data_IF_948593463155
#
_entry.id   IF_948593463155
#
_cell.length_a   1.000
_cell.length_b   1.000
_cell.length_c   1.000
_cell.angle_alpha   90.00
_cell.angle_beta   90.00
_cell.angle_gamma   90.00
#
_symmetry.space_group_name_H-M   'P 1'
#
loop_
_entity.id
_entity.type
_entity.pdbx_description
1 polymer ?
#
# COMPACT_ATOMS: atom_id res chain seq x y z
N UNK A 1 11.57 9.09 -15.88
CA UNK A 1 10.31 9.86 -15.18
C UNK A 1 9.12 9.83 -16.06
N UNK A 2 8.26 8.63 -15.28
CA UNK A 2 7.10 8.77 -15.32
C UNK A 2 5.91 9.61 -15.70
N UNK A 3 4.99 9.73 -16.52
CA UNK A 3 3.93 10.77 -16.46
C UNK A 3 3.46 11.52 -15.28
N UNK A 4 3.06 12.07 -14.68
CA UNK A 4 2.48 13.09 -13.43
C UNK A 4 0.88 12.18 -13.84
N UNK A 5 -0.12 12.08 -12.37
CA UNK A 5 -1.19 11.49 -12.74
C UNK A 5 -1.13 9.75 -12.87
N UNK A 6 -0.45 9.11 -13.60
CA UNK A 6 -0.59 7.82 -13.88
C UNK A 6 -0.52 6.96 -12.95
N UNK A 7 -0.50 5.99 -12.98
CA UNK A 7 -0.27 4.38 -12.41
C UNK A 7 1.15 3.94 -12.49
N UNK A 8 1.91 4.76 -13.36
CA UNK A 8 3.52 3.88 -13.74
C UNK A 8 4.48 4.75 -12.81
N UNK A 9 3.71 6.63 -12.71
CA UNK A 9 4.21 7.27 -11.86
C UNK A 9 4.25 7.18 -10.32
N UNK A 10 3.12 6.70 -9.86
CA UNK A 10 3.09 6.01 -8.61
C UNK A 10 3.62 4.74 -8.28
N UNK A 11 3.86 4.40 -8.83
CA UNK A 11 4.64 3.05 -9.06
C UNK A 11 6.40 3.45 -8.66
N UNK A 12 6.60 4.71 -9.54
CA UNK A 12 8.17 4.65 -9.38
C UNK A 12 8.56 5.63 -8.34
N UNK A 13 7.53 6.26 -7.96
CA UNK A 13 7.47 7.54 -6.72
C UNK A 13 7.28 6.43 -5.38
N UNK A 14 6.80 5.33 -5.45
CA UNK A 14 6.87 4.31 -4.14
C UNK A 14 8.07 3.28 -4.21
N UNK A 15 8.44 2.99 -5.28
CA UNK A 15 9.50 2.10 -5.29
C UNK A 15 10.80 3.04 -4.58
N UNK A 16 11.08 4.39 -5.39
CA UNK A 16 12.31 5.15 -4.48
C UNK A 16 12.11 5.04 -3.20
N UNK A 17 10.89 4.50 -2.39
CA UNK A 17 10.91 5.32 -1.06
C UNK A 17 11.45 3.48 -0.36
N UNK A 18 11.32 2.69 -0.67
CA UNK A 18 11.91 1.37 -0.08
C UNK A 18 12.99 0.89 0.65
N UNK A 19 12.87 0.70 1.47
CA UNK A 19 13.81 0.49 2.37
C UNK A 19 14.28 2.00 3.61
N UNK A 20 13.39 2.79 3.20
CA UNK A 20 13.26 3.85 3.92
C UNK A 20 12.77 3.13 5.91
N UNK A 21 13.52 3.85 6.55
CA UNK A 21 12.98 4.10 8.17
C UNK A 21 12.80 5.11 8.69
N UNK A 22 11.95 4.75 9.57
CA UNK A 22 11.66 6.37 10.66
C UNK A 22 12.97 6.40 11.28
N UNK A 23 13.29 7.57 11.77
CA UNK A 23 14.29 8.04 12.77
C UNK A 23 13.99 8.09 13.91
N UNK A 24 12.61 7.57 14.39
CA UNK A 24 12.13 7.78 16.00
C UNK A 24 10.67 7.12 15.86
N UNK A 25 10.60 6.55 17.26
CA UNK A 25 9.00 5.95 17.03
C UNK A 25 7.88 7.04 15.76
N UNK A 26 7.76 6.27 15.11
CA UNK A 26 6.93 6.78 13.58
C UNK A 26 6.83 8.69 13.45
N UNK A 27 8.13 8.77 13.62
CA UNK A 27 8.93 9.88 13.13
C UNK A 27 9.37 9.78 11.46
N UNK A 28 8.48 10.72 11.00
CA UNK A 28 8.73 10.35 9.13
C UNK A 28 8.22 11.99 8.30
N UNK A 29 9.16 11.81 7.21
CA UNK A 29 8.85 13.00 6.23
C UNK A 29 7.18 12.49 5.94
N UNK A 30 6.80 11.24 5.70
CA UNK A 30 5.40 11.22 5.22
C UNK A 30 4.22 12.01 6.28
N UNK A 31 4.47 11.09 7.85
CA UNK A 31 3.59 11.87 8.78
C UNK A 31 3.87 13.46 9.04
N UNK A 32 5.24 14.28 9.22
CA UNK A 32 5.38 15.30 8.84
C UNK A 32 4.24 16.26 7.71
N UNK A 33 4.39 15.77 6.29
CA UNK A 33 3.50 15.83 5.24
C UNK A 33 2.19 15.52 5.47
N UNK A 34 1.78 14.78 6.05
CA UNK A 34 0.17 14.60 6.37
C UNK A 34 -0.25 15.60 7.79
N UNK A 35 0.88 15.99 8.63
CA UNK A 35 0.50 16.70 9.92
C UNK A 35 0.27 15.93 10.75
N UNK A 36 0.58 14.24 10.86
CA UNK A 36 0.84 13.03 11.93
C UNK A 36 1.94 12.64 11.91
N UNK A 37 3.00 13.56 12.46
CA UNK A 37 3.94 13.21 12.68
C UNK A 37 3.80 12.48 13.89
N UNK A 38 4.69 10.87 14.61
CA UNK A 38 4.70 10.22 15.61
C UNK A 38 3.23 9.66 15.72
N UNK A 39 2.42 9.34 14.87
CA UNK A 39 1.50 8.78 14.65
C UNK A 39 1.94 7.41 13.55
N UNK A 40 1.40 6.16 13.45
CA UNK A 40 1.32 5.01 12.41
C UNK A 40 1.74 5.88 10.80
N UNK A 41 2.17 5.48 10.18
CA UNK A 41 2.45 6.76 8.95
C UNK A 41 2.14 5.34 7.67
N UNK A 42 1.27 4.39 7.63
CA UNK A 42 1.22 3.66 6.39
C UNK A 42 -0.17 4.58 4.97
N UNK A 43 -0.84 5.26 5.92
CA UNK A 43 -1.87 6.27 5.59
C UNK A 43 -0.89 7.28 5.03
N UNK A 44 -0.13 7.81 5.60
CA UNK A 44 0.75 9.20 5.51
C UNK A 44 1.50 8.44 4.37
N UNK A 45 2.31 7.42 4.31
CA UNK A 45 2.99 7.46 3.28
C UNK A 45 2.13 6.96 1.81
N UNK A 46 1.22 6.23 1.59
CA UNK A 46 0.37 6.47 0.92
C UNK A 46 -0.24 8.07 0.21
N UNK A 47 -0.41 8.59 0.81
CA UNK A 47 -0.60 10.42 0.73
C UNK A 47 0.38 11.00 0.13
N UNK A 48 1.70 10.97 0.91
CA UNK A 48 2.92 11.53 0.62
C UNK A 48 3.01 10.71 -1.51
N UNK A 49 2.84 9.45 -1.55
CA UNK A 49 3.46 8.93 -2.85
C UNK A 49 2.58 9.80 -3.98
N UNK A 50 1.09 9.62 -3.76
CA UNK A 50 -0.18 10.03 -4.23
C UNK A 50 0.05 11.12 -4.51
N UNK A 51 0.46 11.91 -3.62
CA UNK A 51 0.71 13.86 -3.72
C UNK A 51 1.96 14.21 -4.71
N UNK A 52 2.98 13.19 -4.33
CA UNK A 52 4.15 13.17 -5.92
C UNK A 52 4.09 12.91 -6.75
N UNK A 53 3.03 11.93 -7.23
CA UNK A 53 3.32 11.67 -8.56
C UNK A 53 1.99 12.09 -9.23
N UNK A 54 1.55 13.70 -8.71
CA UNK A 54 0.41 14.01 -9.09
C UNK A 54 -1.21 13.70 -8.75
N UNK A 55 -1.97 12.78 -8.09
CA UNK A 55 -2.77 12.25 -8.02
C UNK A 55 -3.57 12.20 -6.78
N UNK A 56 -4.96 12.79 -6.95
CA UNK A 56 -5.54 13.23 -5.50
C UNK A 56 -5.85 11.86 -4.75
N UNK A 57 -6.23 11.83 -3.48
CA UNK A 57 -6.98 11.12 -3.13
C UNK A 57 -7.43 11.28 -1.63
N UNK A 58 -8.21 11.28 -1.06
CA UNK A 58 -8.53 11.49 0.48
C UNK A 58 -7.00 11.34 1.20
N UNK A 59 -7.96 11.59 2.46
CA UNK A 59 -6.61 11.65 3.54
C UNK A 59 -6.95 9.71 3.97
N UNK A 60 -5.56 9.36 3.85
CA UNK A 60 -5.91 7.80 4.46
C UNK A 60 -5.03 7.84 5.93
N UNK A 61 -4.79 9.26 6.48
CA UNK A 61 -4.12 8.74 7.94
C UNK A 61 -4.64 7.90 9.24
N UNK A 62 -5.82 8.29 9.14
CA UNK A 62 -7.21 6.82 9.25
C UNK A 62 -7.31 5.46 8.25
N UNK A 63 -6.76 4.99 7.81
CA UNK A 63 -7.01 4.07 6.73
C UNK A 63 -8.35 3.71 6.74
N UNK A 64 -9.33 2.83 7.58
CA UNK A 64 -10.98 3.20 7.90
C UNK A 64 -11.14 4.20 7.15
N UNK A 65 -11.26 5.21 7.95
CA UNK A 65 -12.01 6.61 7.12
C UNK A 65 -11.50 6.70 5.76
N UNK A 66 -10.28 6.80 5.14
CA UNK A 66 -10.25 6.48 3.96
C UNK A 66 -10.34 5.61 2.85
N UNK A 67 -10.92 4.03 3.45
CA UNK A 67 -11.55 3.44 2.94
C UNK A 67 -13.17 4.24 2.37
N UNK A 68 -13.65 4.40 3.46
CA UNK A 68 -14.99 5.09 3.78
C UNK A 68 -15.49 6.17 2.60
N UNK A 69 -14.25 7.14 2.49
CA UNK A 69 -14.16 7.99 1.45
C UNK A 69 -14.21 7.45 0.44
N UNK A 70 -13.19 6.42 -0.45
CA UNK A 70 -13.35 5.63 -1.07
C UNK A 70 -14.66 5.02 -1.57
N UNK A 71 -15.27 4.59 -0.77
CA UNK A 71 -16.31 3.86 -0.73
C UNK A 71 -17.35 4.74 -1.61
N UNK A 72 -17.58 6.04 -0.60
CA UNK A 72 -18.31 7.03 -1.23
C UNK A 72 -18.74 7.78 -2.24
N UNK A 73 -16.90 7.90 -3.08
CA UNK A 73 -16.66 7.96 -4.26
C UNK A 73 -16.97 7.08 -5.54
N UNK A 74 -17.51 6.03 -4.86
CA UNK A 74 -17.42 4.71 -6.12
C UNK A 74 -16.23 4.27 -6.55
N UNK A 75 -15.11 4.10 -5.92
CA UNK A 75 -13.67 4.08 -6.28
C UNK A 75 -13.28 2.86 -5.69
N UNK A 76 -14.24 2.02 -4.91
CA UNK A 76 -13.84 0.79 -3.76
C UNK A 76 -13.86 -0.21 -5.40
N UNK A 77 -13.16 -1.54 -4.66
CA UNK A 77 -12.38 -2.60 -5.56
C UNK A 77 -12.98 -3.71 -4.93
N UNK A 78 -13.75 -5.02 -4.91
CA UNK A 78 -13.61 -5.59 -4.03
C UNK A 78 -11.91 -6.72 -4.53
N UNK A 79 -12.68 -7.17 -6.00
CA UNK A 79 -11.61 -8.52 -6.27
C UNK A 79 -10.51 -8.17 -7.24
N UNK A 80 -10.48 -7.38 -8.36
CA UNK A 80 -9.96 -7.00 -9.55
C UNK A 80 -8.85 -5.78 -9.44
N UNK A 81 -7.65 -5.77 -8.44
CA UNK A 81 -6.57 -5.27 -7.93
C UNK A 81 -6.00 -4.89 -9.83
N UNK A 82 -5.69 -3.66 -10.10
CA UNK A 82 -4.89 -3.18 -10.92
C UNK A 82 -3.79 -2.36 -9.99
N UNK A 83 -2.57 -2.11 -11.39
CA UNK A 83 -1.71 -1.46 -10.45
C UNK A 83 -1.82 0.58 -10.20
N UNK A 84 -0.97 0.93 -9.19
CA UNK A 84 -1.62 1.99 -8.76
C UNK A 84 -2.94 1.89 -7.83
N UNK A 85 -3.75 0.71 -7.62
CA UNK A 85 -4.77 0.79 -6.64
C UNK A 85 -4.26 0.93 -5.21
N UNK A 86 -5.14 1.80 -4.35
CA UNK A 86 -4.82 1.38 -2.64
C UNK A 86 -4.90 -0.32 -2.23
N UNK A 87 -4.30 -0.80 -1.77
CA UNK A 87 -4.50 -2.33 -0.74
C UNK A 87 -5.00 -2.49 0.53
N UNK A 88 -6.64 -2.23 1.48
CA UNK A 88 -6.76 -1.70 2.29
C UNK A 88 -6.91 -3.34 3.43
N UNK A 89 -6.34 -3.43 4.15
CA UNK A 89 -5.90 -4.84 4.90
C UNK A 89 -6.32 -4.83 6.56
N UNK A 90 -6.61 -6.22 6.67
CA UNK A 90 -7.18 -6.53 8.46
C UNK A 90 -6.06 -6.91 8.90
N UNK A 91 -5.23 -6.59 10.02
CA UNK A 91 -4.53 -7.21 11.21
C UNK A 91 -5.02 -6.85 12.30
N UNK A 92 -4.86 -8.24 12.85
CA UNK A 92 -4.36 -9.52 12.65
C UNK A 92 -5.15 -10.79 12.05
N UNK A 93 -6.43 -10.41 11.37
CA UNK A 93 -7.22 -11.34 10.50
C UNK A 93 -7.81 -12.36 11.20
N UNK A 94 -8.89 -11.50 12.51
CA UNK A 94 -9.00 -11.95 13.22
C UNK A 94 -10.79 -12.18 12.62
N UNK A 95 -11.57 -12.19 11.84
CA UNK A 95 -12.64 -12.41 11.34
C UNK A 95 -13.51 -11.30 11.23
N UNK A 96 -13.15 -10.01 11.81
CA UNK A 96 -13.78 -8.73 11.94
C UNK A 96 -13.47 -8.08 11.27
N UNK A 97 -13.83 -7.01 10.07
CA UNK A 97 -13.24 -6.84 9.27
C UNK A 97 -12.79 -5.31 9.80
N UNK A 98 -11.67 -5.06 10.19
CA UNK A 98 -11.46 -3.92 10.88
C UNK A 98 -10.02 -3.78 9.58
N UNK A 99 -10.07 -2.74 8.84
CA UNK A 99 -9.50 -1.93 8.20
C UNK A 99 -8.33 -1.18 8.93
N UNK A 100 -7.10 -1.94 9.11
CA UNK A 100 -6.09 -1.09 10.31
C UNK A 100 -4.69 -0.62 9.04
N UNK A 101 -4.34 -1.42 8.22
CA UNK A 101 -3.26 -0.88 7.21
C UNK A 101 -4.01 -1.10 5.47
N UNK A 102 -2.46 -0.25 5.10
CA UNK A 102 -2.35 0.14 3.74
C UNK A 102 -1.32 -0.11 3.06
N UNK A 103 -1.44 -0.50 1.67
CA UNK A 103 -0.59 -0.31 0.57
C UNK A 103 -0.59 -0.06 -0.53
N UNK A 104 0.42 0.42 -1.71
CA UNK A 104 -0.17 0.54 -3.03
C UNK A 104 0.12 -0.63 -4.01
N UNK A 105 -0.72 -1.15 -4.67
CA UNK A 105 -0.34 -2.26 -5.00
C UNK A 105 0.17 -1.94 -7.07
N UNK A 106 1.55 -2.74 -7.00
CA UNK A 106 2.83 -2.75 -7.54
C UNK A 106 3.02 -3.64 -8.59
N UNK A 107 2.35 -4.74 -8.40
CA UNK A 107 2.12 -6.21 -9.08
C UNK A 107 1.19 -6.84 -8.78
N UNK A 108 0.18 -7.33 -9.92
CA UNK A 108 -1.16 -8.25 -9.53
C UNK A 108 -0.72 -9.94 -9.81
N UNK A 109 -1.69 -10.62 -9.41
CA UNK A 109 -1.36 -12.17 -9.98
C UNK A 109 -3.06 -12.24 -9.25
N UNK A 110 -3.00 -13.63 -9.52
CA UNK A 110 -4.52 -14.49 -9.34
C UNK A 110 -5.05 -14.35 -8.14
N UNK A 111 -4.03 -14.58 -6.95
CA UNK A 111 -4.29 -14.92 -5.36
C UNK A 111 -3.52 -14.14 -4.82
N UNK A 112 -2.70 -13.53 -5.19
CA UNK A 112 -1.73 -12.49 -4.07
C UNK A 112 -1.71 -11.55 -4.92
N UNK A 113 -1.09 -10.05 -4.36
CA UNK A 113 -0.61 -8.51 -5.12
C UNK A 113 0.70 -8.24 -4.45
N UNK A 114 1.36 -7.85 -5.16
CA UNK A 114 2.84 -6.92 -4.27
C UNK A 114 2.34 -5.42 -3.96
N UNK A 115 2.12 -5.29 -3.10
CA UNK A 115 2.02 -3.82 -2.51
C UNK A 115 3.59 -3.43 -1.82
N UNK A 116 3.50 -1.33 -1.96
CA UNK A 116 4.74 -1.11 -1.38
C UNK A 116 4.16 -0.44 -0.14
N UNK A 117 4.83 -0.87 0.98
CA UNK A 117 3.66 -0.26 2.47
C UNK A 117 4.75 0.22 3.38
N UNK A 118 4.15 1.65 3.76
CA UNK A 118 5.17 2.22 4.72
C UNK A 118 4.46 1.59 5.98
N UNK A 119 5.36 1.84 7.42
CA UNK A 119 5.08 1.01 8.58
C UNK A 119 4.69 -0.34 8.65
N UNK A 120 5.66 -0.84 7.93
CA UNK A 120 5.78 -2.46 8.47
C UNK A 120 6.94 -3.04 8.48
N UNK A 121 6.85 -4.52 8.71
CA UNK A 121 8.51 -5.19 8.65
C UNK A 121 8.34 -6.22 8.21
N UNK A 122 9.65 -6.89 8.37
CA UNK A 122 9.55 -8.38 7.50
C UNK A 122 9.12 -9.56 8.39
N UNK A 123 9.40 -9.61 9.65
CA UNK A 123 8.90 -10.66 10.51
C UNK A 123 8.23 -10.14 11.92
N UNK A 124 8.00 -8.90 11.93
CA UNK A 124 7.75 -8.05 13.35
C UNK A 124 6.17 -8.04 12.53
N UNK A 125 5.86 -6.67 13.27
CA UNK A 125 4.79 -5.77 13.45
C UNK A 125 3.95 -5.49 11.76
N UNK A 126 3.33 -5.59 11.17
CA UNK A 126 2.56 -5.48 10.00
C UNK A 126 1.91 -4.40 9.76
N UNK A 127 1.73 -3.37 10.68
CA UNK A 127 1.20 -2.31 10.66
C UNK A 127 1.60 -1.03 11.78
N UNK A 128 2.63 -1.60 12.38
CA UNK A 128 3.25 -0.66 13.21
C UNK A 128 5.23 -1.33 12.80
N UNK A 129 5.68 -1.54 11.92
CA UNK A 129 7.42 -2.00 11.89
C UNK A 129 8.53 -1.06 11.26
N UNK A 130 8.13 0.27 11.12
CA UNK A 130 8.86 1.25 10.91
C UNK A 130 9.45 1.28 9.77
N UNK A 131 9.29 0.99 9.14
CA UNK A 131 10.08 0.68 7.52
C UNK A 131 8.90 0.69 5.87
N UNK A 132 9.60 1.03 4.81
CA UNK A 132 8.81 1.19 3.88
C UNK A 132 9.24 -0.25 3.03
N UNK A 133 8.78 -1.36 2.89
CA UNK A 133 8.93 -2.45 1.88
C UNK A 133 7.96 -2.87 0.98
N UNK A 134 8.35 -3.46 0.19
CA UNK A 134 7.81 -3.95 -0.64
C UNK A 134 7.38 -5.85 -0.18
N UNK A 135 5.64 -6.18 -0.34
CA UNK A 135 5.26 -7.28 0.54
C UNK A 135 4.29 -7.84 -0.95
N UNK A 136 4.51 -9.23 -0.22
CA UNK A 136 3.47 -10.11 -1.05
C UNK A 136 2.32 -10.07 0.14
N UNK A 137 0.71 -9.59 -0.46
CA UNK A 137 -1.00 -9.66 0.05
C UNK A 137 -1.42 -10.84 -0.69
N UNK A 138 -2.12 -11.70 0.26
CA UNK A 138 -3.12 -12.97 -0.08
C UNK A 138 -4.75 -12.33 -0.25
N UNK A 139 -5.05 -12.04 -1.55
CA UNK A 139 -6.69 -12.03 -1.22
C UNK A 139 -7.19 -13.37 -0.83
N UNK A 140 -8.33 -12.69 -0.28
CA UNK A 140 -9.38 -13.57 0.57
C UNK A 140 -8.29 -14.05 2.14
N UNK A 141 -7.59 -13.37 2.19
CA UNK A 141 -6.46 -13.29 3.67
C UNK A 141 -6.66 -12.18 3.99
N UNK A 142 -5.20 -11.40 4.35
CA UNK A 142 -5.45 -10.05 5.13
C UNK A 142 -5.90 -8.89 4.64
N UNK A 143 -6.39 -9.15 3.04
CA UNK A 143 -7.18 -7.91 1.94
C UNK A 143 -8.15 -7.90 2.17
N UNK A 144 -9.18 -6.40 2.42
CA UNK A 144 -10.37 -6.59 2.80
C UNK A 144 -10.77 -6.00 1.33
N UNK A 145 -10.36 -5.37 0.58
CA UNK A 145 -10.38 -4.87 -0.85
C UNK A 145 -9.60 -3.96 -1.45
N UNK A 146 -9.59 -3.17 -2.22
CA UNK A 146 -8.93 -1.94 -2.99
C UNK A 146 -9.74 -1.06 -3.34
N UNK A 147 -8.63 0.04 -3.62
CA UNK A 147 -9.45 1.50 -4.16
C UNK A 147 -8.87 1.93 -5.30
N UNK A 148 -9.91 2.04 -6.54
CA UNK A 148 -8.85 2.92 -7.37
C UNK A 148 -9.07 4.29 -7.63
N UNK A 149 -7.77 5.31 -7.58
CA UNK A 149 -7.88 6.62 -7.53
C UNK A 149 -8.05 6.83 -8.93
N UNK A 150 -8.63 8.39 -9.54
CA UNK A 150 -8.76 9.15 -10.60
C UNK A 150 -7.51 9.05 -11.25
N UNK A 151 -6.63 8.04 -12.66
CA UNK A 151 -5.55 8.14 -13.00
C UNK A 151 -5.84 8.02 -14.54
N UNK A 152 -5.15 9.44 -14.66
CA UNK A 152 -4.75 9.58 -16.18
C UNK A 152 -4.51 7.83 -16.85
N UNK A 153 -4.55 7.42 -17.91
CA UNK A 153 -4.45 6.40 -18.82
C UNK A 153 -2.81 6.67 -19.21
N UNK A 154 -2.19 5.16 -19.32
CA UNK A 154 -0.72 5.04 -19.49
C UNK A 154 -0.33 3.90 -20.22
N UNK A 155 -0.25 4.33 -21.73
CA UNK A 155 0.15 3.01 -22.78
C UNK A 155 1.44 2.40 -22.62
N UNK A 156 2.41 3.14 -21.76
CA UNK A 156 4.12 2.75 -22.16
C UNK A 156 4.06 1.79 -21.08
N UNK A 157 5.64 1.71 -20.64
CA UNK A 157 6.43 0.41 -19.70
C UNK A 157 6.10 0.92 -18.79
N UNK A 158 5.90 0.07 -17.78
CA UNK A 158 5.67 0.36 -16.06
C UNK A 158 7.00 0.13 -15.64
N UNK A 159 7.24 0.69 -14.46
CA UNK A 159 8.49 0.28 -13.65
C UNK A 159 8.56 -1.43 -13.47
N UNK A 160 10.17 -1.79 -13.49
CA UNK A 160 9.77 -3.50 -13.51
C UNK A 160 9.96 -3.24 -11.88
N UNK A 161 8.92 -4.00 -11.19
CA UNK A 161 9.02 -4.82 -10.01
C UNK A 161 9.32 -6.08 -10.02
N UNK A 162 10.68 -6.40 -9.17
CA UNK A 162 11.20 -7.96 -9.18
C UNK A 162 10.15 -8.45 -8.52
N UNK A 163 9.80 -10.07 -8.84
CA UNK A 163 8.54 -11.15 -7.47
C UNK A 163 9.71 -11.32 -7.10
N UNK A 164 8.80 -11.05 -6.01
CA UNK A 164 9.42 -11.56 -4.28
C UNK A 164 9.37 -13.09 -4.54
N UNK A 165 10.51 -13.96 -3.65
CA UNK A 165 10.47 -15.28 -3.78
C UNK A 165 9.31 -16.08 -3.15
N UNK A 166 8.69 -16.63 -3.72
CA UNK A 166 7.87 -18.02 -2.60
C UNK A 166 8.65 -18.40 -1.66
N UNK A 167 7.53 -18.33 -0.58
CA UNK A 167 7.83 -18.84 0.58
C UNK A 167 7.95 -20.33 0.26
N UNK A 168 8.94 -21.09 0.65
CA UNK A 168 9.03 -22.66 0.71
C UNK A 168 8.35 -23.26 1.46
N UNK A 169 7.67 -23.98 0.91
CA UNK A 169 6.19 -25.17 1.63
C UNK A 169 7.25 -25.10 2.68
N UNK A 170 6.58 -25.15 3.69
CA UNK A 170 6.96 -25.76 4.95
C UNK A 170 7.13 -27.13 4.76
N UNK A 171 8.46 -27.98 5.16
CA UNK A 171 8.20 -29.68 4.96
C UNK A 171 7.45 -29.49 6.23
N UNK A 172 6.35 -30.55 5.84
CA UNK A 172 5.77 -31.89 6.72
C UNK A 172 6.74 -32.05 7.41
N UNK A 173 7.01 -32.05 9.00
CA UNK A 173 7.95 -32.92 9.64
C UNK A 173 7.08 -34.26 9.82
N UNK A 174 7.56 -35.01 9.02
CA UNK A 174 7.26 -36.81 9.52
C UNK A 174 7.23 -37.15 11.10
#
# INVERSE_FOLDING_TARGET
MYPEGTAARIIEVALAEVGTIETGENLTKYGKFTKADGLPWCGSFCNWVFHTAGVEIPSMVSTAAGAHKMKERGRWIDDKAQLGDLCFMDFPHDGIDRISHIGIVVRTGKTSVLCIEGNTSGTGDQRNGGMVMLKRRYIGKEIVGFARPKLIAYAGEYPVVEPLPQAKPKEKKK
#
